data_IF_818828318559
#
_entry.id   IF_818828318559
#
_cell.length_a   1.000
_cell.length_b   1.000
_cell.length_c   1.000
_cell.angle_alpha   90.00
_cell.angle_beta   90.00
_cell.angle_gamma   90.00
#
_symmetry.space_group_name_H-M   'P 1'
#
loop_
_entity.id
_entity.type
_entity.pdbx_description
1 polymer ?
#
# COMPACT_ATOMS: atom_id res chain seq x y z
N UNK A 1 3.14 8.23 -4.22
CA UNK A 1 3.73 7.18 -3.44
C UNK A 1 4.80 6.65 -2.89
N UNK A 2 5.18 6.51 -2.17
CA UNK A 2 6.62 5.74 -1.79
C UNK A 2 6.55 3.99 -1.69
N UNK A 3 7.26 3.60 -2.12
CA UNK A 3 7.02 2.02 -2.36
C UNK A 3 8.71 1.60 -1.16
N UNK A 4 8.04 0.78 -0.39
CA UNK A 4 8.83 0.26 0.53
C UNK A 4 9.60 -0.84 0.02
N UNK A 5 11.02 -0.88 0.60
CA UNK A 5 12.56 -2.23 -0.38
C UNK A 5 11.55 -2.09 -1.75
N UNK A 6 11.51 -1.30 -2.69
CA UNK A 6 11.21 -1.02 -3.76
C UNK A 6 12.40 -1.67 -5.04
N UNK A 7 13.18 -2.80 -4.27
CA UNK A 7 14.11 -3.36 -5.49
C UNK A 7 14.18 -4.40 -6.55
N UNK A 8 12.71 -4.26 -6.94
CA UNK A 8 12.37 -5.97 -7.69
C UNK A 8 11.92 -5.37 -8.79
N UNK A 9 12.10 -6.09 -10.16
CA UNK A 9 11.59 -6.03 -11.26
C UNK A 9 9.96 -5.54 -11.50
N UNK A 10 8.72 -6.55 -10.59
CA UNK A 10 7.70 -6.59 -10.33
C UNK A 10 7.29 -5.29 -9.87
N UNK A 11 7.84 -4.56 -8.71
CA UNK A 11 7.72 -3.24 -8.15
C UNK A 11 8.10 -1.83 -8.96
N UNK A 12 9.10 -2.56 -9.45
CA UNK A 12 9.98 -1.78 -10.69
C UNK A 12 8.89 -1.16 -11.72
N UNK A 13 8.54 -1.99 -12.22
CA UNK A 13 7.31 -2.25 -13.78
C UNK A 13 6.30 -1.46 -13.18
N UNK A 14 5.34 -2.05 -12.18
CA UNK A 14 4.09 -1.65 -11.54
C UNK A 14 4.66 -0.14 -11.46
N UNK A 15 5.65 0.60 -10.84
CA UNK A 15 5.85 2.05 -10.42
C UNK A 15 6.10 2.55 -11.41
N UNK A 16 6.65 2.31 -12.51
CA UNK A 16 6.81 2.81 -13.74
C UNK A 16 5.50 3.17 -14.45
N UNK A 17 4.59 1.96 -14.15
CA UNK A 17 3.63 2.34 -15.51
C UNK A 17 2.13 3.48 -14.10
N UNK A 18 2.79 3.14 -13.23
CA UNK A 18 1.74 4.29 -12.26
C UNK A 18 2.67 5.66 -12.81
N UNK A 19 3.34 5.80 -13.04
CA UNK A 19 4.34 7.25 -13.39
C UNK A 19 3.71 7.68 -14.51
N UNK A 20 4.05 6.84 -15.54
CA UNK A 20 3.20 6.52 -16.90
C UNK A 20 1.94 7.00 -17.21
N UNK A 21 1.16 6.71 -16.62
CA UNK A 21 -0.47 6.66 -16.18
C UNK A 21 -0.60 7.92 -15.97
N UNK A 22 -0.05 8.74 -14.98
CA UNK A 22 0.43 10.10 -14.63
C UNK A 22 -0.77 9.54 -13.07
N UNK A 23 -0.60 8.53 -12.19
CA UNK A 23 -1.66 7.84 -11.36
C UNK A 23 -0.36 8.40 -9.61
N UNK A 24 0.95 8.69 -10.01
CA UNK A 24 1.58 8.57 -9.06
C UNK A 24 2.69 8.88 -9.40
N UNK A 25 3.68 10.07 -8.68
CA UNK A 25 5.06 10.24 -8.72
C UNK A 25 5.75 9.52 -7.54
N UNK A 26 6.47 8.59 -7.70
CA UNK A 26 6.80 7.46 -6.77
C UNK A 26 8.34 7.80 -6.60
N UNK A 27 8.63 7.63 -5.11
CA UNK A 27 9.73 7.52 -4.63
C UNK A 27 10.22 5.99 -4.19
N UNK A 28 11.13 5.12 -5.02
CA UNK A 28 11.61 3.86 -4.22
C UNK A 28 12.58 4.04 -3.08
N UNK A 29 12.09 3.40 -1.83
CA UNK A 29 13.01 3.47 -1.19
C UNK A 29 13.74 1.69 -1.03
N UNK A 30 15.21 1.80 -0.93
CA UNK A 30 15.66 0.81 -1.01
C UNK A 30 17.28 0.68 -1.98
N UNK A 31 17.71 -0.16 -1.79
CA UNK A 31 19.39 -0.41 -2.45
C UNK A 31 19.40 0.16 -4.06
N UNK A 32 19.96 0.89 -4.01
CA UNK A 32 20.08 1.89 -5.44
C UNK A 32 20.47 0.94 -6.55
N UNK A 33 21.72 -0.02 -6.01
CA UNK A 33 22.47 -0.42 -7.10
C UNK A 33 21.56 -2.01 -7.75
N UNK A 34 20.37 -2.48 -6.68
CA UNK A 34 19.05 -3.49 -6.88
C UNK A 34 18.19 -2.55 -7.87
N UNK A 35 17.80 -1.25 -7.28
CA UNK A 35 16.73 -0.55 -7.98
C UNK A 35 17.18 -0.64 -9.59
N UNK A 36 18.60 0.24 -9.73
CA UNK A 36 19.04 0.02 -11.12
C UNK A 36 19.34 -1.18 -11.92
N UNK A 37 19.77 -2.01 -10.99
CA UNK A 37 19.58 -3.73 -12.06
C UNK A 37 18.35 -4.08 -12.29
N UNK A 38 16.88 -4.03 -11.36
CA UNK A 38 15.77 -4.23 -11.76
C UNK A 38 15.41 -3.17 -12.73
N UNK A 39 15.71 -1.29 -12.90
CA UNK A 39 15.25 -0.85 -13.86
C UNK A 39 15.73 -1.14 -15.33
N UNK A 40 17.17 -1.36 -15.43
CA UNK A 40 17.86 -1.87 -16.76
C UNK A 40 17.32 -3.68 -16.70
N UNK A 41 16.89 -4.29 -16.18
CA UNK A 41 15.81 -5.73 -16.36
C UNK A 41 14.43 -4.95 -17.23
N UNK A 42 14.13 -4.08 -16.77
CA UNK A 42 12.46 -4.16 -17.61
C UNK A 42 12.12 -2.91 -18.29
N UNK A 43 13.50 -2.32 -19.15
CA UNK A 43 13.93 -1.25 -19.88
C UNK A 43 13.23 -0.08 -19.02
N UNK A 44 13.40 0.25 -17.18
CA UNK A 44 12.73 1.33 -17.27
C UNK A 44 14.22 2.26 -17.08
N UNK A 45 13.87 3.69 -17.54
CA UNK A 45 14.26 4.69 -16.95
C UNK A 45 14.46 5.10 -15.32
N UNK A 46 15.63 5.42 -14.88
CA UNK A 46 14.99 5.24 -13.51
C UNK A 46 15.04 6.30 -12.81
N UNK A 47 15.37 7.60 -13.31
CA UNK A 47 14.82 8.88 -13.50
C UNK A 47 14.00 9.65 -13.57
N UNK A 48 12.90 8.50 -13.75
CA UNK A 48 11.32 8.45 -13.80
C UNK A 48 10.68 8.87 -11.70
N UNK A 49 11.88 7.94 -11.65
CA UNK A 49 11.55 7.67 -9.65
C UNK A 49 12.25 8.92 -8.65
N UNK A 50 11.79 9.00 -7.47
CA UNK A 50 12.41 9.67 -6.95
C UNK A 50 13.33 8.40 -5.66
N UNK A 51 14.81 8.56 -5.76
CA UNK A 51 15.79 7.33 -4.82
C UNK A 51 15.95 7.65 -3.79
N UNK A 52 15.28 6.96 -2.93
CA UNK A 52 15.86 7.18 -1.39
C UNK A 52 16.58 6.01 -1.04
N UNK A 53 18.35 6.03 -0.97
CA UNK A 53 18.99 4.96 -0.98
C UNK A 53 18.94 4.31 0.73
N UNK A 54 18.96 3.63 0.66
CA UNK A 54 19.04 2.52 1.98
C UNK A 54 19.53 0.93 1.63
N UNK A 55 20.51 0.25 1.85
CA UNK A 55 21.06 -0.98 1.55
C UNK A 55 20.21 -1.87 2.57
N UNK A 56 19.54 -1.43 3.78
CA UNK A 56 19.45 -2.84 4.77
C UNK A 56 17.40 -2.52 4.43
N UNK A 57 17.23 -4.05 3.93
CA UNK A 57 15.82 -3.95 3.99
C UNK A 57 14.97 -3.52 5.21
N UNK A 58 14.78 -3.71 6.96
CA UNK A 58 13.91 -3.37 6.89
C UNK A 58 14.26 -1.53 7.59
N UNK A 59 15.49 -1.16 7.77
CA UNK A 59 15.29 0.65 7.53
C UNK A 59 15.07 1.57 6.66
N UNK A 60 15.09 0.51 5.37
CA UNK A 60 14.50 1.03 4.01
C UNK A 60 12.76 0.71 4.33
N UNK A 61 12.25 -0.15 5.10
CA UNK A 61 11.31 0.06 5.15
C UNK A 61 10.40 0.79 6.36
N UNK A 62 11.34 0.70 7.46
CA UNK A 62 11.47 1.55 8.54
C UNK A 62 11.40 3.62 8.35
N UNK A 63 12.18 3.36 6.96
CA UNK A 63 12.33 5.44 6.40
C UNK A 63 11.05 5.28 5.46
N UNK A 64 10.24 4.26 4.65
CA UNK A 64 9.40 4.95 3.96
C UNK A 64 8.30 4.97 4.75
N UNK A 65 8.30 4.11 6.07
CA UNK A 65 6.83 4.35 6.61
C UNK A 65 6.84 6.31 7.38
N UNK A 66 8.51 6.38 7.88
CA UNK A 66 8.80 7.53 8.18
C UNK A 66 8.21 8.94 7.13
N UNK A 67 8.63 8.58 6.14
CA UNK A 67 8.48 9.52 5.26
C UNK A 67 7.01 9.74 4.94
N UNK A 68 5.91 8.90 5.12
CA UNK A 68 4.76 8.78 5.05
C UNK A 68 3.95 9.88 6.17
N UNK A 69 4.66 9.85 7.51
CA UNK A 69 4.21 10.05 8.95
C UNK A 69 4.53 11.55 8.72
N UNK A 70 5.85 11.92 7.40
CA UNK A 70 6.70 13.05 7.67
C UNK A 70 5.94 14.32 6.38
N UNK A 71 4.76 13.48 6.12
CA UNK A 71 3.96 14.25 4.65
C UNK A 71 4.78 13.98 3.28
N UNK A 72 5.70 13.44 3.26
CA UNK A 72 6.30 13.52 2.02
C UNK A 72 5.45 12.16 1.09
N UNK A 73 4.66 11.33 1.56
CA UNK A 73 3.85 10.80 0.53
C UNK A 73 2.62 10.20 1.30
N UNK A 74 1.80 10.47 0.17
CA UNK A 74 0.39 10.15 0.28
C UNK A 74 -0.06 8.82 0.64
N UNK A 75 0.80 7.88 0.17
CA UNK A 75 0.11 6.27 0.56
C UNK A 75 1.75 5.53 -0.01
N UNK A 76 1.66 4.62 1.19
CA UNK A 76 2.94 3.56 1.29
C UNK A 76 2.65 2.36 0.36
N UNK A 77 3.28 2.36 -0.59
CA UNK A 77 3.53 0.66 -1.19
C UNK A 77 4.36 -0.59 -0.89
N UNK A 78 4.00 -1.65 -0.40
CA UNK A 78 4.96 -2.54 -0.39
C UNK A 78 6.08 -3.39 -1.32
N UNK A 79 7.25 -3.32 -1.71
CA UNK A 79 7.99 -3.57 -2.54
C UNK A 79 8.53 -5.12 -2.31
N UNK A 80 9.45 -5.57 -2.30
CA UNK A 80 10.37 -7.45 -2.38
C UNK A 80 10.50 -7.41 -0.49
N UNK A 81 9.66 -6.73 0.17
CA UNK A 81 9.55 -6.94 2.04
C UNK A 81 9.09 -7.86 2.63
N UNK A 82 9.15 -9.18 3.07
CA UNK A 82 8.14 -9.94 3.54
C UNK A 82 7.15 -9.15 4.31
N UNK A 83 5.91 -9.84 4.46
CA UNK A 83 4.53 -8.93 4.78
C UNK A 83 4.92 -8.91 6.34
N UNK A 84 5.57 -9.68 7.32
CA UNK A 84 5.82 -9.42 8.43
C UNK A 84 6.60 -7.80 9.44
N UNK A 85 7.67 -8.04 8.26
CA UNK A 85 8.68 -6.98 8.34
C UNK A 85 7.85 -5.31 8.37
N UNK A 86 7.05 -5.71 7.21
CA UNK A 86 6.33 -4.69 6.45
C UNK A 86 4.76 -3.83 7.85
N UNK A 87 4.51 -5.01 8.00
CA UNK A 87 3.16 -5.23 9.03
C UNK A 87 3.83 -4.51 10.20
N UNK A 88 5.14 -5.04 10.56
CA UNK A 88 5.49 -4.41 11.71
C UNK A 88 5.97 -3.36 11.62
N UNK A 89 6.50 -2.47 11.22
CA UNK A 89 6.56 -1.09 10.69
C UNK A 89 5.24 -0.20 10.75
N UNK A 90 4.34 -0.79 10.04
CA UNK A 90 3.29 -0.06 10.30
C UNK A 90 2.43 -0.04 11.39
N UNK A 91 2.84 -1.07 12.21
CA UNK A 91 1.91 -1.29 13.44
C UNK A 91 2.88 -0.61 14.70
N UNK A 92 4.04 -0.43 14.74
CA UNK A 92 4.98 0.24 15.57
C UNK A 92 4.28 1.16 16.43
N UNK A 93 3.82 1.69 17.53
CA UNK A 93 3.90 2.15 18.08
C UNK A 93 3.89 3.56 18.53
N UNK A 94 4.96 3.96 18.37
CA UNK A 94 5.65 5.15 18.29
C UNK A 94 6.35 5.88 16.80
N UNK A 95 6.28 5.06 15.77
CA UNK A 95 6.56 5.38 14.67
C UNK A 95 5.44 4.87 13.71
N UNK A 96 5.10 4.47 13.69
CA UNK A 96 3.91 3.46 12.96
C UNK A 96 3.26 4.35 12.23
N UNK A 97 2.19 4.07 11.11
CA UNK A 97 1.25 4.90 10.93
C UNK A 97 -0.44 4.46 10.99
N UNK A 98 -0.43 3.74 12.02
CA UNK A 98 -1.84 3.50 12.76
C UNK A 98 -2.18 4.25 14.07
N UNK A 99 -3.08 5.04 14.46
CA UNK A 99 -2.92 6.07 15.08
C UNK A 99 -3.23 5.20 16.69
N UNK A 100 -3.39 6.39 17.56
CA UNK A 100 -3.76 5.24 18.81
C UNK A 100 -4.77 4.70 18.59
N UNK A 101 -5.16 3.45 19.31
CA UNK A 101 -6.70 2.51 19.21
C UNK A 101 -7.72 2.78 17.94
N UNK A 102 -5.83 2.20 17.16
CA UNK A 102 -6.25 2.87 15.59
C UNK A 102 -6.79 0.89 15.34
N UNK A 103 -7.44 0.65 14.14
CA UNK A 103 -7.71 -0.88 13.39
C UNK A 103 -6.96 -1.14 12.42
N UNK A 104 -6.11 -1.54 12.04
CA UNK A 104 -5.53 -2.05 10.54
C UNK A 104 -6.61 -3.14 10.20
N UNK A 105 -7.22 -2.33 8.92
CA UNK A 105 -8.18 -3.80 8.24
C UNK A 105 -8.18 -3.67 6.52
N UNK A 106 -8.61 -5.08 5.86
CA UNK A 106 -8.29 -4.65 4.74
C UNK A 106 -8.95 -4.87 4.29
N UNK A 107 -9.62 -3.57 3.03
CA UNK A 107 -10.69 -3.97 1.78
C UNK A 107 -10.04 -4.29 0.61
N UNK A 108 -10.66 -4.82 -0.28
CA UNK A 108 -10.78 -5.16 -1.34
C UNK A 108 -11.48 -4.61 -2.27
N UNK A 109 -11.43 -4.02 -3.20
CA UNK A 109 -12.80 -3.89 -4.42
C UNK A 109 -12.10 -4.97 -5.43
N UNK A 110 -13.38 -5.74 -5.85
CA UNK A 110 -13.61 -6.87 -6.92
C UNK A 110 -13.78 -6.41 -8.24
N UNK A 111 -13.68 -6.42 -9.36
CA UNK A 111 -14.31 -6.49 -10.60
C UNK A 111 -15.00 -7.69 -10.87
N UNK A 112 -16.07 -8.48 -11.14
CA UNK A 112 -16.22 -9.94 -10.73
C UNK A 112 -16.47 -9.78 -12.50
N UNK A 113 -15.90 -10.47 -13.25
CA UNK A 113 -16.88 -11.16 -14.75
C UNK A 113 -17.98 -11.61 -14.46
N UNK A 114 -19.03 -10.84 -15.46
CA UNK A 114 -20.60 -11.02 -15.35
C UNK A 114 -21.24 -10.04 -14.48
N UNK A 115 -20.94 -9.68 -13.41
CA UNK A 115 -21.64 -8.74 -12.47
C UNK A 115 -21.47 -7.58 -12.62
N UNK A 116 -22.35 -6.61 -12.90
CA UNK A 116 -22.95 -5.55 -13.32
C UNK A 116 -22.09 -4.54 -12.80
N UNK A 117 -21.45 -4.65 -11.45
CA UNK A 117 -21.09 -3.47 -10.84
C UNK A 117 -19.74 -3.75 -10.32
N UNK A 118 -19.34 -2.91 -9.10
CA UNK A 118 -17.44 -3.31 -8.00
C UNK A 118 -18.33 -4.24 -7.03
N UNK A 119 -17.81 -4.82 -6.44
CA UNK A 119 -17.69 -5.32 -5.21
C UNK A 119 -16.80 -5.43 -4.34
N UNK A 120 -17.24 -4.73 -2.87
CA UNK A 120 -16.06 -4.19 -1.76
C UNK A 120 -16.08 -5.56 -1.06
N UNK A 121 -14.91 -6.15 -0.39
CA UNK A 121 -14.87 -7.04 0.61
C UNK A 121 -14.21 -6.76 1.81
N UNK A 122 -14.10 -7.06 3.09
CA UNK A 122 -13.50 -6.79 3.81
C UNK A 122 -14.12 -7.33 5.28
N UNK A 123 -13.24 -8.02 6.22
CA UNK A 123 -11.71 -8.18 5.97
C UNK A 123 -11.62 -9.46 5.88
N UNK A 124 -10.42 -9.43 4.75
CA UNK A 124 -10.21 -11.20 4.07
C UNK A 124 -8.78 -11.54 4.59
N UNK A 125 -8.05 -10.83 4.62
CA UNK A 125 -6.52 -11.04 5.41
C UNK A 125 -5.58 -10.76 6.34
N UNK A 126 -6.57 -9.69 7.63
CA UNK A 126 -5.52 -9.61 9.07
C UNK A 126 -6.39 -9.46 10.14
N UNK A 127 -7.89 -9.67 9.70
CA UNK A 127 -8.50 -9.89 11.29
C UNK A 127 -9.69 -10.91 10.87
N UNK A 128 -8.78 -12.28 11.70
CA UNK A 128 -9.66 -13.76 10.98
C UNK A 128 -10.99 -14.02 11.79
N UNK A 129 -10.90 -13.20 12.65
CA UNK A 129 -12.59 -13.42 13.96
C UNK A 129 -12.65 -11.96 14.34
N UNK A 130 -13.26 -10.97 13.50
CA UNK A 130 -13.52 -9.73 14.32
C UNK A 130 -14.75 -9.60 14.91
N UNK A 131 -14.86 -8.55 16.26
CA UNK A 131 -15.48 -8.69 16.92
C UNK A 131 -16.66 -7.72 16.55
N UNK A 132 -17.68 -7.39 17.23
CA UNK A 132 -18.81 -6.17 16.99
C UNK A 132 -18.01 -4.94 16.68
N UNK A 133 -16.95 -4.54 17.47
CA UNK A 133 -16.57 -3.19 17.41
C UNK A 133 -15.58 -2.86 15.95
N UNK A 134 -15.06 -4.03 15.77
CA UNK A 134 -13.87 -4.36 14.30
C UNK A 134 -14.79 -4.27 13.49
N UNK A 135 -16.00 -5.55 13.02
CA UNK A 135 -17.17 -5.09 11.97
C UNK A 135 -17.71 -3.93 12.08
N UNK A 136 -17.95 -3.16 12.70
CA UNK A 136 -18.41 -1.76 12.43
C UNK A 136 -16.89 -1.05 11.55
N UNK A 137 -15.90 -0.77 12.54
CA UNK A 137 -14.78 -0.13 11.61
C UNK A 137 -14.50 -0.56 10.61
N UNK A 138 -14.68 -2.20 9.99
CA UNK A 138 -14.67 -2.68 8.95
C UNK A 138 -15.46 -2.19 7.90
N UNK A 139 -16.76 -2.61 8.33
CA UNK A 139 -17.91 -1.46 7.43
C UNK A 139 -17.72 -0.30 7.12
N UNK A 140 -17.27 0.64 7.68
CA UNK A 140 -16.73 2.06 7.92
C UNK A 140 -15.69 2.11 7.09
N UNK A 141 -14.95 1.44 7.05
CA UNK A 141 -13.21 1.41 5.79
C UNK A 141 -13.83 1.38 4.80
N UNK A 142 -15.23 0.29 4.64
CA UNK A 142 -15.66 -0.28 2.73
C UNK A 142 -16.83 0.67 2.65
N UNK A 143 -17.76 1.05 3.19
CA UNK A 143 -18.17 2.03 2.68
C UNK A 143 -17.31 3.58 2.62
N UNK A 144 -16.14 3.88 2.78
CA UNK A 144 -15.60 5.05 2.20
C UNK A 144 -14.93 4.81 1.41
N UNK A 145 -14.28 3.33 1.29
CA UNK A 145 -13.94 3.02 -0.42
C UNK A 145 -14.54 2.94 -1.35
N UNK A 146 -15.61 2.33 -1.13
CA UNK A 146 -16.67 2.71 -2.05
C UNK A 146 -16.80 3.75 -2.26
N UNK A 147 -17.24 4.93 -1.44
CA UNK A 147 -17.43 6.41 -1.86
C UNK A 147 -16.45 7.01 -2.01
N UNK A 148 -14.88 6.73 -2.32
CA UNK A 148 -13.84 6.95 -2.83
C UNK A 148 -14.28 7.02 -4.40
N UNK A 149 -14.84 5.95 -4.66
CA UNK A 149 -14.82 5.62 -6.41
C UNK A 149 -16.00 5.71 -6.77
N UNK A 150 -16.41 6.85 -5.94
CA UNK A 150 -18.16 7.40 -7.09
C UNK A 150 -19.84 6.99 -6.76
N UNK A 151 -19.70 5.91 -5.70
CA UNK A 151 -20.63 4.99 -4.96
C UNK A 151 -21.30 6.01 -4.31
N UNK A 152 -22.41 6.86 -4.25
CA UNK A 152 -22.92 7.65 -3.30
C UNK A 152 -23.54 7.09 -2.14
N UNK A 153 -24.08 5.79 -2.90
CA UNK A 153 -25.30 5.00 -1.53
C UNK A 153 -24.51 3.57 -1.78
N UNK A 154 -24.00 3.49 -1.07
CA UNK A 154 -23.40 2.09 -0.88
C UNK A 154 -24.36 1.51 0.38
N UNK A 155 -24.26 0.14 -0.37
CA UNK A 155 -25.16 -1.13 1.03
C UNK A 155 -24.07 -2.00 1.01
N UNK A 156 -24.46 -1.95 2.40
CA UNK A 156 -23.63 -3.15 3.07
C UNK A 156 -24.48 -4.30 3.56
N UNK A 157 -23.82 -5.33 3.62
CA UNK A 157 -24.23 -6.95 4.14
C UNK A 157 -23.00 -7.08 5.39
N UNK A 158 -23.49 -7.66 6.22
CA UNK A 158 -22.73 -8.17 7.43
C UNK A 158 -22.90 -9.69 7.45
N UNK A 159 -22.07 -10.70 7.30
CA UNK A 159 -22.13 -11.90 7.03
C UNK A 159 -21.09 -12.57 8.42
#
# INVERSE_FOLDING_TARGET
MVAAWGVDTHTVAAAAKAVELGLADVTLVGDQDLIAKACAEEGVDMSVFTIVHNADELKSVAQAVQMINDGEGDFLMKGLCSTDKFLRAILNKETGLLPPKGTLTHCTTLEIPGYHKLLFVGDVAVIPAPDFKQKMTIMDCLVKTAKAVGVEKPKVAII
#
